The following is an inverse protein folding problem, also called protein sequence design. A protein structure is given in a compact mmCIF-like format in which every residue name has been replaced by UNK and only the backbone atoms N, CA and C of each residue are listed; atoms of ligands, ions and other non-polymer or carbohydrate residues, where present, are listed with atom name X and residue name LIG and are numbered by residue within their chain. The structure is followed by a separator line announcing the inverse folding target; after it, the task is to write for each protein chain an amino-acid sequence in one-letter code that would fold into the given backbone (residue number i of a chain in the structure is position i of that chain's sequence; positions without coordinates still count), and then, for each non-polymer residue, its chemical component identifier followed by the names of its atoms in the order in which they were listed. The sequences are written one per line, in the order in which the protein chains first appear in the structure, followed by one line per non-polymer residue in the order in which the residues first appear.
data_IF_276563168489
#
_entry.id   IF_276563168489
#
_cell.length_a   1.000
_cell.length_b   1.000
_cell.length_c   1.000
_cell.angle_alpha   90.00
_cell.angle_beta   90.00
_cell.angle_gamma   90.00
#
_symmetry.space_group_name_H-M   'P 1'
#
loop_
_entity.id
_entity.type
_entity.pdbx_description
1 polymer ?
#
# COMPACT_ATOMS: atom_id res chain seq x y z
N UNK A 1 -2.08 54.48 -36.60
CA UNK A 1 -2.59 54.14 -35.38
C UNK A 1 -2.12 53.46 -34.57
N UNK A 2 -1.16 53.45 -34.09
CA UNK A 2 -1.11 52.59 -32.49
C UNK A 2 -1.75 51.66 -31.73
N UNK A 3 -2.24 50.19 -32.67
CA UNK A 3 -3.18 49.47 -31.94
C UNK A 3 -2.75 49.11 -30.06
N UNK A 4 -3.50 50.13 -29.73
CA UNK A 4 -3.37 50.12 -28.19
C UNK A 4 -3.57 48.38 -27.39
N UNK A 5 -2.82 47.39 -27.24
CA UNK A 5 -3.00 46.25 -26.87
C UNK A 5 -2.81 46.37 -25.71
N UNK A 6 -4.63 45.91 -25.34
CA UNK A 6 -4.91 45.50 -23.70
C UNK A 6 -3.86 44.37 -22.82
N UNK A 7 -2.81 44.66 -22.31
CA UNK A 7 -1.96 44.37 -21.92
C UNK A 7 -2.88 43.57 -20.24
N UNK A 8 -3.55 44.08 -19.78
CA UNK A 8 -4.71 43.53 -18.66
C UNK A 8 -5.23 42.16 -19.09
N UNK A 9 -6.02 42.23 -20.31
CA UNK A 9 -6.68 41.22 -21.11
C UNK A 9 -5.78 40.14 -21.62
N UNK A 10 -4.59 40.59 -21.97
CA UNK A 10 -3.90 38.87 -21.90
C UNK A 10 -3.16 38.62 -20.61
N UNK A 11 -2.96 39.28 -19.85
CA UNK A 11 -2.68 38.92 -18.27
C UNK A 11 -3.50 37.92 -17.86
N UNK A 12 -4.77 38.31 -17.26
CA UNK A 12 -5.81 37.58 -17.20
C UNK A 12 -6.22 36.15 -17.66
N UNK A 13 -5.47 36.27 -18.99
CA UNK A 13 -5.93 34.82 -20.16
C UNK A 13 -4.71 33.80 -19.60
N UNK A 14 -3.63 34.30 -19.80
CA UNK A 14 -2.41 33.76 -19.78
C UNK A 14 -2.45 33.10 -18.10
N UNK A 15 -2.81 33.66 -17.16
CA UNK A 15 -3.05 33.20 -15.62
C UNK A 15 -4.34 31.96 -15.75
N UNK A 16 -5.49 32.40 -16.41
CA UNK A 16 -6.89 31.13 -16.91
C UNK A 16 -5.95 30.19 -17.27
N UNK A 17 -5.15 30.50 -18.03
CA UNK A 17 -4.39 28.92 -19.04
C UNK A 17 -3.36 28.48 -18.31
N UNK A 18 -2.65 28.58 -17.74
CA UNK A 18 -1.73 28.29 -16.55
C UNK A 18 -2.44 27.25 -15.27
N UNK A 19 -3.43 28.35 -15.06
CA UNK A 19 -4.59 27.25 -13.85
C UNK A 19 -5.50 26.17 -14.43
N UNK A 20 -5.43 26.09 -15.58
CA UNK A 20 -6.44 24.69 -15.71
C UNK A 20 -5.27 23.79 -16.57
N UNK A 21 -3.74 23.98 -16.84
CA UNK A 21 -2.81 23.20 -17.06
C UNK A 21 -2.43 22.42 -15.91
N UNK A 22 -2.58 23.67 -14.53
CA UNK A 22 -1.98 22.92 -13.28
C UNK A 22 -3.32 21.72 -12.56
N UNK A 23 -4.31 22.16 -12.83
CA UNK A 23 -5.17 21.49 -12.23
C UNK A 23 -5.43 20.39 -13.73
N UNK A 24 -5.44 20.04 -14.47
CA UNK A 24 -5.20 19.03 -15.48
C UNK A 24 -4.13 18.06 -14.85
N UNK A 25 -2.49 18.96 -14.18
CA UNK A 25 -1.92 18.00 -14.09
C UNK A 25 -2.32 17.00 -12.40
N UNK A 26 -2.86 17.97 -11.86
CA UNK A 26 -3.07 17.35 -10.32
C UNK A 26 -4.33 16.32 -10.12
N UNK A 27 -5.74 16.43 -11.54
CA UNK A 27 -6.21 15.58 -11.83
C UNK A 27 -5.42 14.40 -12.55
N UNK A 28 -4.35 14.23 -13.20
CA UNK A 28 -4.22 13.04 -13.78
C UNK A 28 -3.08 12.21 -12.56
N UNK A 29 -2.39 12.96 -11.60
CA UNK A 29 -1.79 12.09 -10.66
C UNK A 29 -2.67 11.69 -9.58
N UNK A 30 -4.06 11.84 -9.50
CA UNK A 30 -4.72 11.30 -8.20
C UNK A 30 -5.44 10.49 -9.20
N UNK A 31 -6.03 10.39 -10.37
CA UNK A 31 -6.27 9.11 -11.47
C UNK A 31 -5.23 8.22 -10.69
N UNK A 32 -3.94 8.38 -11.62
CA UNK A 32 -2.87 7.32 -11.65
C UNK A 32 -2.86 6.87 -9.65
N UNK A 33 -2.75 7.79 -8.52
CA UNK A 33 -2.59 7.22 -7.17
C UNK A 33 -4.18 6.33 -6.71
N UNK A 34 -4.70 6.12 -7.66
CA UNK A 34 -6.41 5.39 -7.52
C UNK A 34 -5.89 4.45 -7.86
N UNK A 35 -5.30 4.44 -9.43
CA UNK A 35 -5.56 3.42 -9.76
C UNK A 35 -4.60 2.61 -8.89
N UNK A 36 -3.57 2.79 -8.60
CA UNK A 36 -2.35 2.32 -7.88
C UNK A 36 -2.82 1.65 -6.65
N UNK A 37 -3.46 2.55 -5.68
CA UNK A 37 -4.63 2.03 -4.33
C UNK A 37 -4.93 0.71 -5.09
N UNK A 38 -5.58 1.12 -5.58
CA UNK A 38 -6.70 -0.50 -6.38
C UNK A 38 -6.05 -1.45 -6.83
N UNK A 39 -4.96 -1.59 -7.27
CA UNK A 39 -3.67 -2.62 -7.92
C UNK A 39 -3.30 -3.02 -6.48
N UNK A 40 -3.04 -2.45 -5.54
CA UNK A 40 -2.28 -2.89 -4.37
C UNK A 40 -3.67 -3.47 -3.12
N UNK A 41 -4.69 -3.25 -3.46
CA UNK A 41 -5.81 -3.29 -2.52
C UNK A 41 -6.08 -5.24 -3.13
N UNK A 42 -6.22 -4.98 -4.74
CA UNK A 42 -5.85 -6.87 -5.61
C UNK A 42 -5.10 -7.74 -4.97
N UNK A 43 -3.67 -7.46 -4.96
CA UNK A 43 -2.54 -7.89 -4.61
C UNK A 43 -1.92 -8.59 -2.99
N UNK A 44 -2.97 -7.41 -2.37
CA UNK A 44 -3.47 -7.91 -0.95
C UNK A 44 -3.76 -9.11 -0.69
N UNK A 45 -5.20 -9.40 -1.92
CA UNK A 45 -6.32 -10.36 -1.70
C UNK A 45 -6.35 -11.76 -2.50
N UNK A 46 -4.96 -11.59 -3.35
CA UNK A 46 -4.51 -12.61 -4.22
C UNK A 46 -2.86 -13.55 -3.45
N UNK A 47 -2.78 -13.41 -2.18
CA UNK A 47 -1.56 -13.49 -0.92
C UNK A 47 -2.82 -13.83 0.09
N UNK A 48 -3.93 -14.15 0.25
CA UNK A 48 -4.97 -14.68 1.22
C UNK A 48 -6.41 -15.27 0.95
N UNK A 49 -5.67 -16.64 -0.15
CA UNK A 49 -6.88 -17.58 -0.05
C UNK A 49 -5.74 -18.85 -0.92
N UNK A 50 -5.24 -19.85 -0.47
CA UNK A 50 -6.55 -20.69 0.52
C UNK A 50 -5.48 -21.00 1.85
N UNK A 51 -5.91 -21.54 2.79
CA UNK A 51 -6.76 -22.34 3.29
C UNK A 51 -7.78 -22.21 4.47
N UNK A 52 -8.64 -22.55 4.57
CA UNK A 52 -10.22 -22.75 5.66
C UNK A 52 -9.41 -23.08 7.34
N UNK A 53 -10.32 -22.74 8.26
CA UNK A 53 -9.91 -23.40 9.13
C UNK A 53 -10.09 -24.72 9.52
N UNK A 54 -9.05 -25.62 9.82
CA UNK A 54 -9.46 -26.98 9.61
C UNK A 54 -8.61 -26.89 11.28
N UNK A 55 -8.72 -27.46 12.56
CA UNK A 55 -8.40 -28.13 13.20
C UNK A 55 -7.67 -29.77 12.51
N UNK A 56 -6.84 -29.59 12.19
CA UNK A 56 -6.42 -30.90 11.62
C UNK A 56 -4.50 -30.85 12.11
N UNK A 57 -4.32 -31.45 13.48
CA UNK A 57 -3.31 -32.14 13.97
C UNK A 57 -2.62 -33.03 12.76
N UNK A 58 -1.49 -32.31 12.40
CA UNK A 58 -0.81 -33.12 11.72
C UNK A 58 0.72 -32.27 11.43
N UNK A 59 1.58 -33.69 11.56
CA UNK A 59 3.32 -33.44 11.70
C UNK A 59 3.73 -33.07 10.65
N UNK A 60 3.60 -31.58 9.83
CA UNK A 60 4.72 -31.61 8.74
C UNK A 60 5.96 -30.58 9.56
N UNK A 61 6.99 -30.49 8.74
CA UNK A 61 8.39 -30.02 8.62
C UNK A 61 7.69 -28.15 8.50
N UNK A 62 6.84 -28.20 7.46
CA UNK A 62 6.69 -27.61 6.30
C UNK A 62 6.04 -26.75 7.75
N UNK A 63 4.50 -26.76 8.34
CA UNK A 63 3.66 -26.00 9.09
C UNK A 63 4.56 -25.11 10.31
N UNK A 64 5.97 -25.36 10.83
CA UNK A 64 6.95 -25.48 11.35
C UNK A 64 7.69 -23.90 11.08
N UNK A 65 7.75 -24.39 9.63
CA UNK A 65 8.58 -22.76 9.15
C UNK A 65 7.21 -21.72 9.31
N UNK A 66 5.99 -22.08 8.39
CA UNK A 66 4.84 -21.23 8.50
C UNK A 66 4.56 -20.38 9.45
N UNK A 67 4.56 -21.69 10.96
CA UNK A 67 4.19 -20.83 12.33
C UNK A 67 5.43 -19.69 12.92
N UNK A 68 6.33 -20.17 12.11
CA UNK A 68 7.81 -19.58 13.04
C UNK A 68 7.88 -18.23 12.00
N UNK A 69 7.62 -17.89 10.46
CA UNK A 69 7.43 -16.79 10.20
C UNK A 69 6.31 -15.99 10.55
N UNK A 70 4.78 -16.49 10.77
CA UNK A 70 4.27 -15.72 11.83
C UNK A 70 4.43 -14.93 13.08
N UNK A 71 5.33 -16.12 13.89
CA UNK A 71 6.02 -15.42 14.74
C UNK A 71 6.21 -14.15 14.82
N UNK A 72 7.43 -14.45 13.60
CA UNK A 72 8.56 -13.46 13.45
C UNK A 72 7.71 -11.73 12.97
N UNK A 73 6.95 -12.22 12.37
CA UNK A 73 5.50 -10.92 11.87
C UNK A 73 4.90 -10.34 13.18
N UNK A 74 4.92 -11.28 13.74
CA UNK A 74 4.23 -10.58 15.25
C UNK A 74 5.25 -9.69 15.84
N UNK A 75 6.22 -10.22 15.90
CA UNK A 75 7.45 -10.07 16.97
C UNK A 75 8.16 -8.62 16.04
N UNK A 76 8.10 -8.17 14.53
CA UNK A 76 8.41 -6.72 13.92
C UNK A 76 7.07 -6.24 13.96
N UNK A 77 6.10 -6.58 14.53
CA UNK A 77 4.85 -5.63 14.40
C UNK A 77 4.84 -5.19 16.21
N UNK A 78 5.49 -5.77 16.69
CA UNK A 78 5.54 -5.36 18.03
C UNK A 78 4.57 -5.40 19.03
N UNK A 79 3.23 -6.83 18.37
CA UNK A 79 2.80 -7.52 18.83
C UNK A 79 3.13 -8.88 20.38
N UNK A 80 4.04 -9.20 19.90
CA UNK A 80 4.85 -9.79 21.10
C UNK A 80 6.49 -9.03 21.70
N UNK A 81 7.14 -9.61 22.37
CA UNK A 81 8.31 -9.48 22.76
C UNK A 81 9.30 -10.59 22.65
N UNK A 82 10.53 -9.83 22.63
CA UNK A 82 11.41 -10.65 22.12
C UNK A 82 11.77 -12.20 22.56
N UNK A 83 11.00 -12.64 23.82
CA UNK A 83 11.24 -12.87 25.14
C UNK A 83 10.27 -13.92 25.24
N UNK A 84 9.20 -13.66 24.06
CA UNK A 84 7.72 -14.21 24.08
C UNK A 84 7.77 -15.36 23.21
N UNK A 85 8.94 -14.37 21.73
CA UNK A 85 8.75 -15.26 20.43
C UNK A 85 9.68 -16.17 20.91
N UNK A 86 10.70 -16.15 21.36
CA UNK A 86 11.86 -17.16 21.84
C UNK A 86 11.31 -18.51 22.53
N UNK A 87 10.17 -17.93 23.43
CA UNK A 87 9.85 -19.21 24.54
C UNK A 87 9.09 -20.11 23.16
N UNK A 88 7.86 -18.78 22.38
CA UNK A 88 7.13 -19.99 21.27
C UNK A 88 7.90 -20.57 20.26
N UNK A 89 9.46 -19.91 19.63
CA UNK A 89 10.13 -20.91 19.32
C UNK A 89 10.34 -21.80 19.91
N UNK A 90 10.97 -21.92 20.63
CA UNK A 90 11.60 -23.40 21.59
C UNK A 90 10.34 -24.30 21.41
N UNK A 91 9.09 -23.97 21.98
CA UNK A 91 7.53 -24.52 22.24
C UNK A 91 7.60 -25.68 20.47
N UNK A 92 8.00 -24.67 19.49
CA UNK A 92 7.49 -25.09 18.27
C UNK A 92 8.49 -26.23 17.76
N UNK A 93 9.56 -26.24 18.31
CA UNK A 93 11.33 -27.27 17.27
C UNK A 93 11.23 -27.93 18.48
N UNK A 94 10.68 -28.46 19.93
CA UNK A 94 10.98 -29.12 20.32
C UNK A 94 12.39 -28.79 21.27
#
# INVERSE_FOLDING_TARGET
TVARMDFGKIGYMAVAEANGASQMAINKLQRHIESRIMEVKTSKIQKAGETKPKDSKSSNTADVVEQLLKLKELLDAGAISEAEFNGLKKKLMG
#
